data_IF_403773763064
#
_entry.id   IF_403773763064
#
_cell.length_a   1.000
_cell.length_b   1.000
_cell.length_c   1.000
_cell.angle_alpha   90.00
_cell.angle_beta   90.00
_cell.angle_gamma   90.00
#
_symmetry.space_group_name_H-M   'P 1'
#
loop_
_entity.id
_entity.type
_entity.pdbx_description
1 polymer ?
#
# COMPACT_ATOMS: atom_id res chain seq x y z
N UNK A 1 23.69 5.25 27.89
CA UNK A 1 23.14 4.09 28.60
C UNK A 1 22.52 2.95 27.60
N UNK A 2 22.87 2.76 26.45
CA UNK A 2 22.70 1.09 25.83
C UNK A 2 22.41 -0.01 26.21
N UNK A 3 22.87 -0.54 27.35
CA UNK A 3 23.14 -1.51 27.76
C UNK A 3 21.37 -1.89 28.00
N UNK A 4 20.09 -1.11 28.29
CA UNK A 4 18.71 -1.31 28.64
C UNK A 4 18.12 -2.44 27.58
N UNK A 5 18.68 -1.77 26.41
CA UNK A 5 17.81 -2.50 24.35
C UNK A 5 18.19 -3.96 24.31
N UNK A 6 19.42 -4.17 24.78
CA UNK A 6 20.11 -5.66 24.47
C UNK A 6 19.51 -6.49 25.68
N UNK A 7 19.70 -6.33 26.46
CA UNK A 7 18.87 -7.51 27.71
C UNK A 7 17.60 -7.66 27.52
N UNK A 8 16.58 -6.70 26.75
CA UNK A 8 15.63 -6.71 26.23
C UNK A 8 14.89 -7.77 25.22
N UNK A 9 15.82 -7.17 24.10
CA UNK A 9 16.05 -8.22 23.40
C UNK A 9 16.22 -9.92 23.77
N UNK A 10 17.12 -9.84 24.66
CA UNK A 10 17.61 -11.60 24.74
C UNK A 10 16.51 -12.25 25.99
N UNK A 11 16.12 -11.17 26.49
CA UNK A 11 14.80 -12.10 27.56
C UNK A 11 13.88 -12.70 26.96
N UNK A 12 13.35 -11.97 25.78
CA UNK A 12 12.18 -12.46 24.70
C UNK A 12 12.25 -14.25 24.33
N UNK A 13 13.77 -14.48 24.45
CA UNK A 13 13.52 -16.17 23.85
C UNK A 13 13.35 -17.02 25.10
N UNK A 14 13.53 -16.54 26.38
CA UNK A 14 13.16 -17.40 27.73
C UNK A 14 12.02 -17.40 27.84
N UNK A 15 10.55 -16.50 27.41
CA UNK A 15 9.49 -16.61 27.93
C UNK A 15 8.36 -17.82 27.27
N UNK A 16 7.83 -18.42 28.37
CA UNK A 16 6.90 -19.77 27.66
C UNK A 16 6.44 -19.07 26.64
N UNK A 17 6.06 -20.37 26.12
CA UNK A 17 4.93 -20.11 24.62
C UNK A 17 3.81 -19.07 24.61
N UNK A 18 3.26 -19.59 25.92
CA UNK A 18 1.94 -18.91 25.73
C UNK A 18 1.61 -17.71 26.20
N UNK A 19 2.91 -16.67 27.36
CA UNK A 19 3.55 -16.32 27.47
C UNK A 19 3.48 -14.59 25.93
N UNK A 20 4.41 -15.13 25.33
CA UNK A 20 4.69 -14.10 24.40
C UNK A 20 2.90 -14.41 23.36
N UNK A 21 2.72 -15.50 23.24
CA UNK A 21 1.39 -15.93 22.31
C UNK A 21 0.69 -14.43 23.07
N UNK A 22 0.24 -14.63 24.32
CA UNK A 22 -0.70 -13.91 24.29
C UNK A 22 -0.11 -12.44 24.71
N UNK A 23 0.94 -12.15 24.71
CA UNK A 23 0.93 -10.50 24.57
C UNK A 23 1.05 -10.30 23.33
N UNK A 24 1.84 -11.17 21.92
CA UNK A 24 1.57 -10.54 20.62
C UNK A 24 0.22 -10.33 20.47
N UNK A 25 -0.84 -11.24 20.51
CA UNK A 25 -2.08 -11.29 20.52
C UNK A 25 -3.00 -9.70 20.60
N UNK A 26 -2.63 -9.40 21.74
CA UNK A 26 -2.69 -8.29 22.56
C UNK A 26 -2.78 -6.92 21.69
N UNK A 27 -1.65 -7.18 21.10
CA UNK A 27 -1.33 -6.05 20.04
C UNK A 27 -1.46 -5.95 18.71
N UNK A 28 -2.38 -7.21 18.30
CA UNK A 28 -2.86 -6.99 16.99
C UNK A 28 -4.08 -6.25 16.55
N UNK A 29 -4.52 -5.15 16.10
CA UNK A 29 -5.13 -4.16 15.59
C UNK A 29 -5.64 -4.42 13.95
N UNK A 30 -6.86 -4.06 13.35
CA UNK A 30 -6.98 -4.33 12.05
C UNK A 30 -6.75 -5.63 11.50
N UNK A 31 -6.37 -4.94 9.93
CA UNK A 31 -5.88 -6.49 9.36
C UNK A 31 -5.08 -7.42 9.66
N UNK A 32 -3.91 -7.18 10.00
CA UNK A 32 -3.33 -8.05 11.47
C UNK A 32 -3.87 -8.96 12.35
N UNK A 33 -5.01 -8.06 13.19
CA UNK A 33 -5.74 -9.38 13.76
C UNK A 33 -6.46 -10.06 13.58
N UNK A 34 -7.33 -9.63 11.94
CA UNK A 34 -8.22 -10.40 10.87
C UNK A 34 -7.09 -11.63 10.37
N UNK A 35 -6.16 -11.20 10.45
CA UNK A 35 -5.49 -12.19 9.30
C UNK A 35 -5.23 -13.02 10.70
N UNK A 36 -4.37 -13.11 11.80
CA UNK A 36 -4.35 -13.52 12.79
C UNK A 36 -5.61 -14.99 13.40
N UNK A 37 -6.25 -14.31 13.12
CA UNK A 37 -7.72 -15.26 13.49
C UNK A 37 -7.85 -16.44 12.34
N UNK A 38 -7.33 -16.24 11.42
CA UNK A 38 -7.64 -17.22 10.30
C UNK A 38 -6.60 -17.97 9.71
N UNK A 39 -5.55 -18.11 10.78
CA UNK A 39 -4.63 -18.86 10.49
C UNK A 39 -5.17 -20.24 11.40
N UNK A 40 -4.66 -21.88 10.35
CA UNK A 40 -5.27 -22.83 10.59
C UNK A 40 -4.53 -23.01 12.67
N UNK A 41 -5.44 -23.70 13.05
CA UNK A 41 -4.65 -23.98 14.44
C UNK A 41 -3.59 -24.93 14.41
N UNK A 42 -2.45 -24.43 15.54
CA UNK A 42 -1.18 -24.88 15.38
C UNK A 42 -0.53 -25.10 14.09
N UNK A 43 -0.93 -23.81 13.31
CA UNK A 43 0.26 -23.33 12.42
C UNK A 43 0.92 -22.41 12.33
N UNK A 44 1.24 -22.34 13.67
CA UNK A 44 2.52 -21.42 14.13
C UNK A 44 2.89 -22.27 15.47
N UNK A 45 3.84 -22.79 15.70
CA UNK A 45 4.82 -23.60 16.71
C UNK A 45 5.90 -22.88 17.43
N UNK A 46 6.21 -21.46 16.72
CA UNK A 46 7.53 -20.26 17.15
C UNK A 46 7.38 -19.24 17.01
N UNK A 47 7.88 -18.34 17.79
CA UNK A 47 7.88 -16.98 17.02
C UNK A 47 8.80 -16.87 15.49
N UNK A 48 9.55 -17.14 15.30
CA UNK A 48 10.38 -17.59 13.57
C UNK A 48 8.83 -17.74 12.83
N UNK A 49 8.29 -19.07 13.34
CA UNK A 49 6.96 -19.39 12.05
C UNK A 49 6.16 -18.30 11.81
N UNK A 50 5.62 -17.46 12.59
CA UNK A 50 4.85 -16.28 12.92
C UNK A 50 5.53 -15.41 12.23
N UNK A 51 6.31 -15.08 12.22
CA UNK A 51 7.32 -13.87 11.47
C UNK A 51 7.23 -14.24 10.06
N UNK A 52 7.56 -15.43 9.58
CA UNK A 52 7.90 -16.00 8.73
C UNK A 52 6.08 -16.07 8.11
N UNK A 53 4.78 -16.33 8.14
CA UNK A 53 4.12 -16.48 7.88
C UNK A 53 3.37 -14.93 7.93
N UNK A 54 4.01 -14.04 8.62
CA UNK A 54 3.62 -12.81 8.71
C UNK A 54 4.25 -12.16 7.81
N UNK A 55 5.47 -12.48 7.65
CA UNK A 55 5.81 -11.51 6.37
C UNK A 55 5.24 -11.75 4.74
N UNK A 56 5.19 -13.69 5.26
CA UNK A 56 4.71 -14.21 3.91
C UNK A 56 3.14 -13.55 3.20
N UNK A 57 2.33 -13.20 4.41
CA UNK A 57 1.08 -13.32 4.10
C UNK A 57 1.15 -11.64 3.53
N UNK A 58 2.29 -10.53 4.73
CA UNK A 58 1.80 -9.33 3.76
C UNK A 58 2.78 -8.87 2.87
N UNK A 59 3.85 -9.31 3.15
CA UNK A 59 4.25 -9.30 1.68
C UNK A 59 4.14 -9.45 0.44
N UNK A 60 2.96 -10.83 0.42
CA UNK A 60 2.62 -11.50 -0.52
C UNK A 60 1.67 -9.77 -1.17
N UNK A 61 1.29 -9.40 -0.52
CA UNK A 61 0.65 -8.02 -0.47
C UNK A 61 1.56 -7.06 -1.27
N UNK A 62 2.56 -7.01 -1.07
CA UNK A 62 3.35 -6.20 -1.25
C UNK A 62 4.03 -6.70 -2.96
N UNK A 63 4.32 -7.83 -3.02
CA UNK A 63 5.04 -8.43 -3.93
C UNK A 63 3.88 -9.02 -5.78
N UNK A 64 3.00 -8.52 -5.65
CA UNK A 64 2.13 -7.75 -6.76
C UNK A 64 2.95 -6.68 -7.19
N UNK A 65 3.85 -6.86 -8.00
CA UNK A 65 4.38 -5.73 -8.87
C UNK A 65 3.58 -5.94 -9.83
N UNK A 66 2.30 -4.89 -10.55
CA UNK A 66 1.69 -5.29 -11.64
C UNK A 66 3.07 -4.92 -12.35
N UNK A 67 2.97 -5.23 -14.00
CA UNK A 67 3.86 -4.78 -15.07
C UNK A 67 3.92 -3.52 -15.12
N UNK A 68 4.46 -2.30 -15.26
CA UNK A 68 3.92 -0.94 -15.48
C UNK A 68 3.15 -0.52 -16.94
N UNK A 69 3.45 -1.74 -17.95
CA UNK A 69 2.94 -1.54 -19.19
C UNK A 69 1.16 -1.60 -18.87
N UNK A 70 0.68 -2.66 -17.25
CA UNK A 70 -0.39 -2.82 -17.50
C UNK A 70 -0.93 -0.92 -16.74
N UNK A 71 -0.57 0.23 -16.52
CA UNK A 71 -0.74 1.48 -16.25
C UNK A 71 -1.89 1.73 -17.30
N UNK A 72 -1.81 1.50 -18.69
CA UNK A 72 -2.81 1.71 -19.81
C UNK A 72 -4.00 1.29 -19.41
N UNK A 73 -4.06 0.16 -18.88
CA UNK A 73 -5.44 -0.53 -18.42
C UNK A 73 -6.51 0.65 -17.42
N UNK A 74 -5.65 1.01 -16.77
CA UNK A 74 -6.39 1.95 -15.57
C UNK A 74 -6.93 3.58 -15.84
N UNK A 75 -8.10 3.23 -16.08
CA UNK A 75 -9.51 3.93 -16.89
C UNK A 75 -10.39 4.78 -16.10
N UNK A 76 -10.35 5.89 -15.93
CA UNK A 76 -11.69 5.82 -14.98
C UNK A 76 -13.24 5.57 -15.23
N UNK A 77 -13.61 4.62 -14.45
CA UNK A 77 -15.34 4.06 -14.61
C UNK A 77 -16.29 5.28 -14.82
N UNK A 78 -17.36 4.57 -15.45
CA UNK A 78 -18.43 5.30 -16.18
C UNK A 78 -19.20 6.04 -14.57
N UNK A 79 -19.50 5.35 -13.60
CA UNK A 79 -19.56 5.85 -12.31
C UNK A 79 -18.72 6.25 -10.89
N UNK A 80 -17.49 6.80 -11.69
CA UNK A 80 -16.70 6.67 -11.10
C UNK A 80 -16.06 8.03 -10.56
N UNK A 81 -15.82 8.97 -9.53
CA UNK A 81 -15.25 10.25 -9.66
C UNK A 81 -14.24 10.28 -9.40
N UNK A 82 -13.60 11.56 -10.29
CA UNK A 82 -12.51 12.27 -10.37
C UNK A 82 -11.49 12.04 -9.07
N UNK A 83 -12.02 11.96 -7.88
CA UNK A 83 -11.35 11.85 -6.71
C UNK A 83 -10.93 10.39 -6.35
N UNK A 84 -12.18 9.50 -7.15
CA UNK A 84 -11.93 8.56 -6.35
C UNK A 84 -11.27 7.53 -7.71
N UNK A 85 -11.22 8.20 -8.45
CA UNK A 85 -10.37 7.62 -9.65
C UNK A 85 -8.99 7.73 -9.47
N UNK A 86 -8.70 9.05 -9.25
CA UNK A 86 -7.10 9.88 -8.59
C UNK A 86 -6.58 8.58 -6.99
N UNK A 87 -7.12 8.03 -6.22
CA UNK A 87 -7.14 7.84 -5.02
C UNK A 87 -6.38 6.63 -5.65
N UNK A 88 -7.47 5.96 -6.37
CA UNK A 88 -7.29 3.86 -6.77
C UNK A 88 -6.11 4.37 -8.13
N UNK A 89 -6.12 5.61 -8.99
CA UNK A 89 -5.08 5.44 -9.89
C UNK A 89 -3.54 5.43 -8.58
N UNK A 90 -3.22 6.12 -8.00
CA UNK A 90 -2.29 6.43 -6.81
C UNK A 90 -2.02 5.04 -6.34
N UNK A 91 -2.69 4.28 -5.67
CA UNK A 91 -2.59 3.13 -5.07
C UNK A 91 -2.33 1.86 -5.94
N UNK A 92 -3.42 1.90 -7.40
CA UNK A 92 -3.04 0.80 -8.36
C UNK A 92 -1.11 1.13 -9.21
N UNK A 93 -0.63 2.69 -9.38
CA UNK A 93 0.39 2.89 -9.84
C UNK A 93 1.56 2.87 -8.74
N UNK A 94 1.04 3.24 -7.71
CA UNK A 94 2.33 2.66 -6.45
C UNK A 94 2.88 1.13 -6.28
N UNK A 95 2.20 0.00 -6.91
CA UNK A 95 2.69 -1.18 -7.20
C UNK A 95 3.36 -0.87 -8.33
N UNK A 96 3.28 -0.89 -9.67
CA UNK A 96 3.81 -0.75 -10.38
C UNK A 96 5.54 -0.42 -10.24
N UNK A 97 6.36 -1.65 -10.15
CA UNK A 97 7.61 -0.73 -9.69
C UNK A 97 8.58 -0.91 -11.42
N UNK A 98 8.70 0.30 -11.46
CA UNK A 98 9.37 0.41 -12.60
C UNK A 98 8.95 1.50 -13.56
N UNK A 99 7.48 2.19 -13.48
CA UNK A 99 6.87 3.08 -13.88
C UNK A 99 7.53 4.81 -13.86
N UNK A 100 7.49 5.11 -14.76
CA UNK A 100 8.61 6.79 -14.63
C UNK A 100 7.22 7.72 -14.05
N UNK A 101 7.87 8.28 -13.18
CA UNK A 101 6.51 9.82 -13.35
C UNK A 101 6.25 10.46 -14.50
N UNK A 102 6.86 10.33 -15.70
CA UNK A 102 6.52 11.33 -17.17
C UNK A 102 5.24 9.71 -17.37
N UNK A 103 5.39 8.42 -17.41
CA UNK A 103 4.29 7.55 -17.96
C UNK A 103 3.23 7.58 -16.81
N UNK A 104 3.37 7.98 -16.09
CA UNK A 104 1.93 7.83 -14.75
C UNK A 104 1.50 9.27 -15.20
N UNK A 105 1.94 10.13 -15.34
CA UNK A 105 1.24 11.40 -15.11
C UNK A 105 0.57 11.53 -17.02
N UNK A 106 1.20 11.10 -18.21
CA UNK A 106 0.63 10.63 -19.33
C UNK A 106 -0.94 9.71 -19.23
N UNK A 107 -0.37 8.78 -18.68
CA UNK A 107 -1.79 7.52 -18.36
C UNK A 107 -2.55 8.10 -17.61
N UNK A 108 -2.73 8.94 -16.57
CA UNK A 108 -3.52 9.86 -15.87
C UNK A 108 -4.52 10.58 -16.53
N UNK A 109 -3.95 11.36 -17.26
CA UNK A 109 -4.32 11.97 -18.13
C UNK A 109 -5.21 11.23 -19.77
N UNK A 110 -4.25 10.41 -20.11
CA UNK A 110 -5.44 9.32 -20.61
C UNK A 110 -6.18 8.78 -20.15
N UNK A 111 -6.41 8.17 -18.62
CA UNK A 111 -7.32 7.76 -17.97
C UNK A 111 -8.68 8.28 -17.70
N UNK A 112 -8.40 9.61 -17.48
CA UNK A 112 -9.60 10.35 -16.51
C UNK A 112 -10.87 10.93 -18.08
N UNK A 113 -11.92 10.98 -18.02
CA UNK A 113 -13.32 11.01 -18.71
C UNK A 113 -13.42 12.38 -18.47
N UNK A 114 -12.58 13.26 -18.30
CA UNK A 114 -13.31 14.49 -18.02
C UNK A 114 -12.14 15.61 -18.61
N UNK A 115 -13.01 16.31 -20.08
CA UNK A 115 -11.72 16.49 -20.67
C UNK A 115 -11.41 18.23 -20.43
N UNK A 116 -12.08 18.97 -19.73
CA UNK A 116 -11.65 19.92 -18.46
C UNK A 116 -10.02 20.03 -18.18
N UNK A 117 -10.66 18.88 -17.28
CA UNK A 117 -9.03 18.60 -16.54
C UNK A 117 -8.33 18.12 -16.83
N UNK A 118 -8.68 17.59 -18.36
CA UNK A 118 -7.53 16.99 -19.31
C UNK A 118 -6.63 18.06 -19.86
N UNK A 119 -7.40 19.32 -20.41
CA UNK A 119 -6.76 20.60 -20.79
C UNK A 119 -6.53 21.11 -19.71
N UNK A 120 -6.55 21.38 -19.02
CA UNK A 120 -5.58 22.02 -17.56
C UNK A 120 -4.88 21.36 -17.36
N UNK A 121 -4.72 19.81 -17.27
CA UNK A 121 -3.13 19.57 -17.14
C UNK A 121 -2.34 19.31 -18.11
N UNK A 122 -2.41 19.80 -19.38
CA UNK A 122 -1.96 20.04 -20.64
C UNK A 122 -1.71 21.58 -20.98
N UNK A 123 -2.22 23.04 -20.37
CA UNK A 123 -1.87 23.97 -20.08
C UNK A 123 -0.36 24.14 -19.29
N UNK A 124 -0.40 23.19 -18.32
CA UNK A 124 0.82 23.38 -17.47
C UNK A 124 1.03 21.66 -17.46
N UNK A 125 2.04 21.15 -18.23
CA UNK A 125 1.91 19.90 -17.53
C UNK A 125 2.74 19.40 -17.04
N UNK A 126 2.19 18.91 -15.79
CA UNK A 126 3.02 18.45 -14.53
C UNK A 126 3.96 17.65 -14.72
N UNK A 127 5.12 17.53 -14.14
CA UNK A 127 6.54 16.87 -13.97
C UNK A 127 6.11 15.77 -12.42
N UNK A 128 5.71 15.99 -11.65
CA UNK A 128 5.69 15.05 -11.04
C UNK A 128 4.07 14.38 -10.06
N UNK A 129 3.87 13.43 -10.00
CA UNK A 129 2.74 12.92 -9.50
C UNK A 129 2.06 14.09 -8.51
N UNK A 130 2.65 14.83 -7.67
CA UNK A 130 2.71 15.76 -6.78
C UNK A 130 1.53 16.92 -7.37
N UNK A 131 2.30 17.25 -8.62
CA UNK A 131 1.80 18.52 -9.07
C UNK A 131 0.60 18.15 -9.92
N UNK A 132 0.43 16.93 -10.47
CA UNK A 132 -0.77 16.60 -11.17
C UNK A 132 -1.98 16.50 -10.15
N UNK A 133 -2.00 15.71 -8.83
CA UNK A 133 -2.20 15.52 -7.60
C UNK A 133 -3.42 17.11 -7.07
N UNK A 134 -2.53 17.99 -6.76
CA UNK A 134 -2.86 19.40 -6.29
C UNK A 134 -3.60 19.80 -7.29
N UNK A 135 -3.40 20.00 -8.79
CA UNK A 135 -3.96 20.42 -9.79
C UNK A 135 -5.02 19.91 -9.90
N UNK A 136 -5.52 18.43 -10.01
CA UNK A 136 -6.95 17.40 -9.99
C UNK A 136 -7.78 18.28 -8.47
N UNK A 137 -6.94 18.14 -7.85
CA UNK A 137 -7.73 18.89 -6.57
C UNK A 137 -8.28 19.83 -6.27
N UNK A 138 -7.56 21.10 -7.03
CA UNK A 138 -7.88 22.48 -7.38
C UNK A 138 -8.94 22.30 -8.30
N UNK A 139 -9.09 21.35 -9.52
CA UNK A 139 -10.01 21.20 -9.94
C UNK A 139 -11.25 20.78 -9.76
N UNK A 140 -11.47 19.78 -8.33
CA UNK A 140 -13.14 18.79 -7.95
C UNK A 140 -12.99 19.81 -7.18
N UNK A 141 -12.26 21.16 -6.36
CA UNK A 141 -12.63 22.29 -5.49
C UNK A 141 -13.06 23.66 -5.90
N UNK A 142 -13.26 23.35 -7.49
CA UNK A 142 -13.39 24.80 -7.90
C UNK A 142 -14.39 24.56 -8.89
#
# INVERSE_FOLDING_TARGET
>A
MPWMCEEAATQVEHWAMSTWYHMFNSTLIGAARVWYNELPPESIDSYIDLKAAFLEYFMQQKKYVKDPVEIHNIKQKDEETIEDFMERFKVETGRMKGASECMRIFEFMHGVNNLELTKRLNEHVPKTMEEMMITTTAFIRG
#
